data_IF_681786178039
#
_entry.id   IF_681786178039
#
_cell.length_a   1.000
_cell.length_b   1.000
_cell.length_c   1.000
_cell.angle_alpha   90.00
_cell.angle_beta   90.00
_cell.angle_gamma   90.00
#
_symmetry.space_group_name_H-M   'P 1'
#
loop_
_entity.id
_entity.type
_entity.pdbx_description
1 polymer ?
#
# COMPACT_ATOMS: atom_id res chain seq x y z
N UNK A 1 -30.12 -15.82 0.18
CA UNK A 1 -28.98 -16.81 0.35
C UNK A 1 -28.24 -15.70 0.66
N UNK A 2 -27.29 -16.60 1.91
CA UNK A 2 -26.19 -15.51 2.47
C UNK A 2 -25.16 -15.31 1.23
N UNK A 3 -24.80 -13.44 1.51
CA UNK A 3 -23.72 -13.30 0.62
C UNK A 3 -21.77 -13.15 1.23
N UNK A 4 -21.58 -13.61 0.65
CA UNK A 4 -19.77 -13.47 1.03
C UNK A 4 -18.68 -12.44 0.84
N UNK A 5 -18.94 -11.25 1.36
CA UNK A 5 -18.27 -10.23 1.87
C UNK A 5 -17.32 -9.72 0.58
N UNK A 6 -16.23 -10.61 0.68
CA UNK A 6 -15.41 -10.39 0.24
C UNK A 6 -15.29 -10.89 -1.09
N UNK A 7 -16.48 -11.54 -1.38
CA UNK A 7 -16.46 -11.84 -3.12
C UNK A 7 -17.18 -10.70 -3.35
N UNK A 8 -18.06 -9.70 -2.90
CA UNK A 8 -19.08 -8.93 -3.35
C UNK A 8 -18.12 -7.63 -3.38
N UNK A 9 -16.96 -7.77 -2.50
CA UNK A 9 -15.91 -6.23 -2.87
C UNK A 9 -14.75 -6.61 -3.67
N UNK A 10 -14.63 -7.81 -4.21
CA UNK A 10 -13.93 -8.43 -5.64
C UNK A 10 -14.82 -8.02 -6.66
N UNK A 11 -16.09 -7.70 -6.74
CA UNK A 11 -16.20 -7.58 -7.66
C UNK A 11 -16.92 -6.30 -8.49
N UNK A 12 -16.59 -5.65 -7.42
CA UNK A 12 -16.37 -3.87 -7.69
C UNK A 12 -15.33 -3.04 -7.94
N UNK A 13 -13.85 -4.22 -8.10
CA UNK A 13 -13.13 -3.75 -8.38
C UNK A 13 -12.66 -3.37 -9.70
N UNK A 14 -13.57 -4.00 -10.54
CA UNK A 14 -13.06 -2.84 -11.90
C UNK A 14 -14.18 -1.64 -11.97
N UNK A 15 -14.91 -1.42 -11.06
CA UNK A 15 -15.48 0.12 -10.79
C UNK A 15 -14.76 0.88 -10.52
N UNK A 16 -15.33 2.21 -10.59
CA UNK A 16 -14.40 3.56 -10.18
C UNK A 16 -15.94 3.76 -9.14
N UNK A 17 -14.86 4.04 -7.63
CA UNK A 17 -15.10 3.87 -6.55
C UNK A 17 -14.86 5.08 -6.12
N UNK A 18 -15.53 5.44 -4.92
CA UNK A 18 -15.35 6.63 -4.04
C UNK A 18 -16.28 6.76 -2.99
N UNK A 19 -15.55 7.11 -2.07
CA UNK A 19 -16.12 7.48 -0.90
C UNK A 19 -15.63 8.88 0.32
N UNK A 20 -16.35 9.54 0.42
CA UNK A 20 -16.16 10.85 1.05
C UNK A 20 -14.99 10.81 2.41
N UNK A 21 -14.26 11.33 3.27
CA UNK A 21 -14.20 11.93 4.03
C UNK A 21 -14.26 12.81 4.66
N UNK A 22 -14.18 12.84 6.01
CA UNK A 22 -15.12 13.52 7.40
C UNK A 22 -13.89 14.74 7.75
N UNK A 23 -12.47 14.13 7.46
CA UNK A 23 -11.28 14.44 7.87
C UNK A 23 -11.03 16.19 6.93
N UNK A 24 -10.48 16.69 7.78
CA UNK A 24 -9.39 18.17 6.51
C UNK A 24 -8.26 17.07 6.48
N UNK A 25 -8.22 17.06 4.61
CA UNK A 25 -7.00 17.41 4.17
C UNK A 25 -6.17 18.32 3.82
N UNK A 26 -4.91 18.23 3.36
CA UNK A 26 -3.86 19.35 3.26
C UNK A 26 -2.69 18.28 2.15
N UNK A 27 -2.90 18.80 0.87
CA UNK A 27 -1.78 18.72 0.54
C UNK A 27 -0.80 20.04 -0.08
N UNK A 28 0.41 19.70 0.12
CA UNK A 28 1.54 20.76 0.17
C UNK A 28 2.99 20.62 -0.30
N UNK A 29 3.52 20.75 -1.40
CA UNK A 29 4.39 20.94 -2.64
C UNK A 29 5.07 22.48 -2.47
N UNK A 30 6.50 22.22 -2.35
CA UNK A 30 7.23 23.72 -2.04
C UNK A 30 6.90 24.24 -1.17
N UNK A 31 6.19 24.26 -0.31
CA UNK A 31 5.99 24.62 1.03
C UNK A 31 4.86 25.68 1.22
N UNK A 32 3.90 25.55 -0.15
CA UNK A 32 2.58 25.99 -0.31
C UNK A 32 1.62 24.95 -0.21
N UNK A 33 0.24 25.08 0.19
CA UNK A 33 -1.02 24.92 0.13
C UNK A 33 -1.71 25.08 -0.82
N UNK A 34 -1.62 23.60 -1.89
CA UNK A 34 -2.14 23.17 -2.86
C UNK A 34 -3.83 23.55 -2.91
N UNK A 35 -4.04 22.41 -2.09
CA UNK A 35 -5.50 22.28 -1.32
C UNK A 35 -5.47 22.09 0.08
N UNK A 36 -6.57 22.09 0.53
CA UNK A 36 -7.38 22.32 2.10
C UNK A 36 -8.78 21.99 1.97
N UNK A 37 -8.88 20.99 2.35
CA UNK A 37 -10.17 20.54 2.03
C UNK A 37 -10.80 19.67 3.59
N UNK A 38 -11.84 20.23 4.07
CA UNK A 38 -12.72 19.16 4.68
C UNK A 38 -14.09 18.25 4.02
N UNK A 39 -14.19 18.42 2.66
CA UNK A 39 -15.14 17.64 1.74
C UNK A 39 -14.49 16.78 0.88
N UNK A 40 -12.81 16.33 1.22
CA UNK A 40 -12.41 15.74 0.31
C UNK A 40 -12.81 13.69 0.16
N UNK A 41 -12.73 13.31 -0.71
CA UNK A 41 -13.03 12.22 -1.53
C UNK A 41 -11.93 11.18 -1.09
N UNK A 42 -12.06 10.19 -1.01
CA UNK A 42 -11.10 8.91 -1.57
C UNK A 42 -11.73 8.36 -2.96
N UNK A 43 -10.63 8.36 -3.53
CA UNK A 43 -11.28 7.58 -4.86
C UNK A 43 -10.20 6.47 -5.54
N UNK A 44 -10.77 5.53 -5.99
CA UNK A 44 -10.13 4.26 -6.36
C UNK A 44 -10.74 4.53 -7.90
N UNK A 45 -9.65 4.24 -8.67
CA UNK A 45 -10.11 4.16 -9.98
C UNK A 45 -10.16 2.51 -10.24
N UNK A 46 -10.92 2.53 -11.72
CA UNK A 46 -11.32 0.70 -11.44
C UNK A 46 -9.27 0.06 -11.67
N UNK A 47 -9.97 -1.20 -11.06
CA UNK A 47 -8.50 -2.01 -10.38
C UNK A 47 -7.70 -1.59 -9.61
N UNK A 48 -7.77 0.00 -9.26
CA UNK A 48 -6.63 0.40 -8.20
C UNK A 48 -7.04 -0.20 -6.64
N UNK A 49 -5.91 -0.73 -6.08
CA UNK A 49 -6.17 -1.25 -4.85
C UNK A 49 -6.16 -0.07 -3.60
N UNK A 50 -5.45 0.85 -4.11
CA UNK A 50 -5.24 1.84 -2.71
C UNK A 50 -5.88 3.06 -2.98
N UNK A 51 -6.70 4.23 -2.38
CA UNK A 51 -7.19 5.10 -2.81
C UNK A 51 -6.15 6.51 -3.46
N UNK A 52 -7.01 7.11 -3.56
CA UNK A 52 -6.46 8.66 -4.01
C UNK A 52 -7.44 9.64 -3.43
N UNK A 53 -6.53 10.96 -3.24
CA UNK A 53 -7.26 11.82 -3.07
C UNK A 53 -8.16 12.54 -3.95
N UNK A 54 -8.87 12.77 -3.57
CA UNK A 54 -9.88 13.80 -4.64
C UNK A 54 -10.13 15.17 -3.75
N UNK A 55 -10.32 15.86 -4.24
CA UNK A 55 -10.32 17.51 -3.99
C UNK A 55 -11.62 18.41 -4.73
N UNK A 56 -12.46 19.13 -3.84
CA UNK A 56 -13.55 19.38 -4.56
C UNK A 56 -12.52 20.99 -5.34
N UNK A 57 -13.19 21.22 -6.34
CA UNK A 57 -11.85 21.73 -7.35
C UNK A 57 -12.04 23.26 -6.44
N UNK A 58 -12.91 23.73 -6.33
CA UNK A 58 -13.14 25.13 -5.30
C UNK A 58 -12.46 24.84 -3.80
N UNK A 59 -11.83 23.86 -3.31
CA UNK A 59 -10.78 23.70 -2.36
C UNK A 59 -9.26 23.38 -2.80
N UNK A 60 -9.41 23.66 -4.22
CA UNK A 60 -7.89 23.63 -4.90
C UNK A 60 -7.23 25.32 -4.90
N UNK A 61 -6.52 24.84 -4.54
CA UNK A 61 -5.75 26.86 -4.35
C UNK A 61 -4.81 27.13 -5.78
N UNK A 62 -4.38 26.22 -6.23
CA UNK A 62 -3.61 26.03 -7.15
C UNK A 62 -4.46 26.71 -8.64
N UNK A 63 -3.87 26.96 -9.68
CA UNK A 63 -4.64 27.22 -11.36
C UNK A 63 -4.63 25.63 -11.97
N UNK A 64 -5.54 25.43 -12.34
CA UNK A 64 -5.55 23.93 -13.24
C UNK A 64 -6.15 23.97 -14.81
N UNK A 65 -4.98 23.14 -15.22
CA UNK A 65 -4.70 23.87 -16.90
C UNK A 65 -4.73 21.84 -17.23
N UNK A 66 -5.09 21.69 -18.41
CA UNK A 66 -5.66 20.49 -19.05
C UNK A 66 -3.67 20.10 -19.33
N UNK A 67 -2.89 18.79 -18.53
CA UNK A 67 -1.82 18.16 -19.02
C UNK A 67 -1.63 17.08 -19.86
N UNK A 68 -0.59 17.03 -21.15
CA UNK A 68 -1.01 15.83 -21.95
C UNK A 68 -0.65 14.89 -20.91
N UNK A 69 -1.18 13.80 -21.78
CA UNK A 69 -1.14 12.40 -21.50
C UNK A 69 0.36 11.78 -21.42
N UNK A 70 0.56 11.26 -20.28
CA UNK A 70 1.76 10.89 -20.01
C UNK A 70 1.67 9.06 -20.26
N UNK A 71 2.79 8.65 -21.00
CA UNK A 71 2.94 7.28 -21.13
C UNK A 71 3.86 7.17 -19.25
N UNK A 72 3.03 6.02 -18.74
CA UNK A 72 3.34 5.40 -17.54
C UNK A 72 3.74 3.97 -17.57
N UNK A 73 4.79 3.44 -16.81
CA UNK A 73 4.47 1.97 -16.58
C UNK A 73 3.80 1.55 -15.75
N UNK A 74 3.00 0.52 -16.57
CA UNK A 74 1.97 -0.39 -16.14
C UNK A 74 2.62 -1.69 -15.26
N UNK A 75 2.23 -1.51 -13.75
CA UNK A 75 2.76 -2.87 -13.09
C UNK A 75 1.40 -3.62 -12.56
N UNK A 76 0.99 -3.97 -13.17
CA UNK A 76 -0.42 -5.20 -12.96
C UNK A 76 -0.06 -6.33 -12.18
N UNK A 77 -1.00 -6.53 -11.36
CA UNK A 77 -0.77 -7.42 -10.04
C UNK A 77 -1.24 -8.55 -10.65
N UNK A 78 -0.85 -10.22 -11.33
CA UNK A 78 -2.32 -11.03 -11.36
C UNK A 78 -2.37 -11.51 -10.16
N UNK A 79 -3.80 -11.59 -9.87
CA UNK A 79 -4.67 -12.28 -8.91
C UNK A 79 -5.35 -13.49 -9.37
N UNK A 80 -5.27 -13.50 -10.66
CA UNK A 80 -5.34 -15.00 -11.45
C UNK A 80 -5.76 -14.68 -12.94
N UNK A 81 -6.54 -15.89 -13.74
CA UNK A 81 -6.79 -15.12 -15.33
C UNK A 81 -7.70 -14.03 -15.51
N UNK A 82 -7.61 -13.38 -15.96
CA UNK A 82 -7.55 -11.84 -16.37
C UNK A 82 -8.39 -11.22 -15.48
N UNK A 83 -7.23 -11.26 -14.06
CA UNK A 83 -7.95 -10.29 -13.03
C UNK A 83 -6.77 -9.94 -12.48
N UNK A 84 -6.29 -8.72 -13.25
CA UNK A 84 -5.17 -7.86 -12.62
C UNK A 84 -5.32 -6.48 -11.86
N UNK A 85 -4.91 -6.75 -10.56
CA UNK A 85 -4.96 -5.12 -9.93
C UNK A 85 -3.73 -4.19 -9.95
N UNK A 86 -4.06 -2.90 -9.48
CA UNK A 86 -3.19 -2.08 -9.85
C UNK A 86 -2.36 -1.31 -8.43
N UNK A 87 -1.78 -1.99 -8.09
CA UNK A 87 -0.90 -1.31 -6.82
C UNK A 87 -0.17 -0.16 -6.87
N UNK A 88 0.63 0.25 -5.78
CA UNK A 88 1.05 1.83 -5.56
C UNK A 88 2.09 1.69 -6.15
N UNK A 89 2.61 0.44 -6.86
CA UNK A 89 3.81 0.42 -7.90
C UNK A 89 3.81 1.11 -9.24
N UNK A 90 2.20 0.91 -9.36
CA UNK A 90 1.29 1.45 -10.47
C UNK A 90 1.38 2.99 -10.63
N UNK A 91 2.31 4.22 -11.16
CA UNK A 91 2.70 5.56 -11.49
C UNK A 91 1.18 6.13 -11.71
N UNK A 92 0.58 7.12 -10.98
CA UNK A 92 -0.39 8.00 -11.13
C UNK A 92 -0.97 8.29 -12.37
N UNK A 93 -0.50 8.65 -13.64
CA UNK A 93 -0.87 9.10 -14.92
C UNK A 93 -1.44 7.68 -15.30
N UNK A 94 -1.23 6.58 -15.09
CA UNK A 94 -2.12 5.58 -15.69
C UNK A 94 -3.17 5.07 -15.50
N UNK A 95 -4.41 6.42 -15.75
CA UNK A 95 -5.59 6.44 -15.11
C UNK A 95 -6.43 4.85 -15.52
N UNK A 96 -7.43 4.57 -15.39
CA UNK A 96 -8.57 3.69 -15.55
C UNK A 96 -10.05 3.96 -16.35
N UNK A 97 -9.73 4.91 -15.59
CA UNK A 97 -11.48 5.78 -15.62
C UNK A 97 -11.52 7.06 -16.92
N UNK A 98 -12.40 7.21 -17.92
CA UNK A 98 -12.11 8.47 -18.59
C UNK A 98 -11.76 10.03 -18.06
N UNK A 99 -11.30 10.82 -18.19
CA UNK A 99 -10.99 11.84 -17.52
C UNK A 99 -10.08 13.48 -18.64
N UNK A 100 -9.32 13.83 -17.64
CA UNK A 100 -8.35 15.18 -18.51
C UNK A 100 -7.57 15.32 -17.24
N UNK A 101 -6.12 14.71 -17.43
CA UNK A 101 -5.15 14.98 -16.64
C UNK A 101 -4.94 16.69 -16.63
N UNK A 102 -4.50 17.52 -15.03
CA UNK A 102 -4.26 18.54 -14.80
C UNK A 102 -2.50 18.76 -14.93
N UNK A 103 -2.43 19.79 -14.93
CA UNK A 103 -1.67 20.70 -14.44
C UNK A 103 -1.69 21.48 -13.13
N UNK A 104 -0.81 21.14 -12.28
CA UNK A 104 -1.38 22.38 -10.80
C UNK A 104 -0.12 23.56 -10.91
N UNK A 105 -0.52 24.41 -10.71
CA UNK A 105 0.43 25.48 -10.79
C UNK A 105 -0.31 26.40 -9.86
N UNK A 106 0.85 26.97 -8.19
CA UNK A 106 0.52 27.93 -7.63
C UNK A 106 2.17 28.53 -6.99
N UNK A 107 1.66 29.97 -7.26
CA UNK A 107 3.27 30.54 -6.96
C UNK A 107 4.57 30.32 -7.60
N UNK A 108 4.79 29.66 -8.79
CA UNK A 108 5.75 29.70 -9.28
C UNK A 108 6.02 28.29 -8.88
N UNK A 109 5.66 27.21 -8.34
CA UNK A 109 5.66 25.89 -7.99
C UNK A 109 4.46 25.49 -9.08
N UNK A 110 5.10 24.37 -10.43
CA UNK A 110 4.58 23.88 -10.96
C UNK A 110 4.52 22.14 -10.72
N UNK A 111 3.29 21.62 -10.54
CA UNK A 111 3.09 20.44 -10.85
C UNK A 111 2.64 19.28 -11.68
N UNK A 112 3.42 19.20 -12.58
CA UNK A 112 2.78 18.95 -14.11
C UNK A 112 2.34 17.53 -14.21
N UNK A 113 0.89 17.11 -14.39
CA UNK A 113 0.12 16.07 -14.57
C UNK A 113 -0.21 15.44 -13.46
N UNK A 114 0.02 16.31 -12.16
CA UNK A 114 -0.31 15.84 -10.82
C UNK A 114 -1.93 15.91 -10.33
N UNK A 115 -2.71 16.39 -11.42
CA UNK A 115 -4.24 15.91 -11.17
C UNK A 115 -4.89 15.46 -12.24
N UNK A 116 -5.69 14.75 -12.14
CA UNK A 116 -6.62 14.57 -12.80
C UNK A 116 -8.53 14.63 -12.59
N UNK A 117 -8.92 14.99 -13.82
CA UNK A 117 -10.24 15.33 -13.49
C UNK A 117 -11.19 14.00 -14.02
N UNK A 118 -11.53 13.03 -13.82
CA UNK A 118 -12.50 12.22 -14.01
C UNK A 118 -13.72 12.53 -14.86
N UNK A 119 -14.28 12.44 -15.85
CA UNK A 119 -15.59 12.06 -16.73
C UNK A 119 -17.13 11.60 -15.63
N UNK A 120 -16.83 11.37 -14.47
CA UNK A 120 -17.73 10.76 -13.96
C UNK A 120 -18.46 12.03 -13.36
N UNK A 121 -19.73 11.97 -13.44
CA UNK A 121 -20.84 13.27 -12.97
C UNK A 121 -20.84 13.13 -11.74
N UNK A 122 -20.39 12.04 -10.72
CA UNK A 122 -20.84 12.21 -9.77
C UNK A 122 -19.35 12.87 -8.84
N UNK A 123 -18.72 13.11 -9.62
CA UNK A 123 -16.69 13.34 -9.46
C UNK A 123 -16.52 14.52 -10.40
N UNK A 124 -17.55 15.12 -10.83
CA UNK A 124 -17.14 16.14 -11.82
C UNK A 124 -16.65 17.25 -11.74
N UNK A 125 -16.98 18.14 -10.13
CA UNK A 125 -16.45 19.23 -9.48
C UNK A 125 -15.38 18.67 -8.84
N UNK A 126 -14.73 17.39 -8.73
CA UNK A 126 -13.43 16.98 -8.11
C UNK A 126 -12.71 17.05 -8.81
N UNK A 127 -11.09 17.06 -8.40
CA UNK A 127 -9.63 17.06 -8.64
C UNK A 127 -9.21 15.79 -7.79
N UNK A 128 -8.73 14.45 -8.73
CA UNK A 128 -7.91 13.75 -7.87
C UNK A 128 -6.20 14.24 -8.03
N UNK A 129 -5.90 13.59 -6.88
CA UNK A 129 -4.31 14.63 -6.58
C UNK A 129 -3.61 12.84 -7.07
N UNK A 130 -1.95 13.49 -7.23
CA UNK A 130 -0.72 12.33 -7.46
C UNK A 130 -0.50 12.60 -6.05
N UNK A 131 -0.39 11.43 -5.38
CA UNK A 131 0.36 11.47 -3.98
C UNK A 131 2.20 11.96 -3.93
N UNK A 132 2.42 10.95 -5.08
CA UNK A 132 3.63 11.56 -5.13
C UNK A 132 4.25 12.74 -5.65
N UNK A 133 3.56 13.71 -6.20
CA UNK A 133 3.87 14.25 -6.82
C UNK A 133 3.73 16.10 -5.47
N UNK A 134 3.60 15.41 -3.95
CA UNK A 134 3.37 16.48 -3.20
C UNK A 134 4.12 16.06 -1.86
N UNK A 135 5.15 17.14 -1.81
CA UNK A 135 5.91 16.99 -0.59
C UNK A 135 5.66 16.44 0.91
N UNK A 136 4.24 16.57 1.31
CA UNK A 136 3.74 16.77 2.40
C UNK A 136 2.10 16.55 2.14
N UNK A 137 1.68 15.47 2.77
CA UNK A 137 0.08 15.44 2.98
C UNK A 137 0.02 14.88 4.61
N UNK A 138 -1.13 15.95 5.08
CA UNK A 138 -1.76 16.17 6.18
C UNK A 138 -3.29 15.50 5.94
N UNK A 139 -3.64 14.74 7.05
CA UNK A 139 -4.75 14.45 7.51
C UNK A 139 -4.99 15.19 9.14
N UNK A 140 -6.08 15.74 8.96
CA UNK A 140 -6.25 16.84 10.00
C UNK A 140 -4.44 17.41 10.11
N UNK A 141 -4.08 17.49 11.62
CA UNK A 141 -2.53 17.64 11.78
C UNK A 141 -1.75 16.57 12.02
N UNK A 142 -2.13 15.50 11.41
CA UNK A 142 -1.19 14.31 11.41
C UNK A 142 -0.93 14.48 9.74
N UNK A 143 0.72 14.30 9.71
CA UNK A 143 1.50 13.75 8.38
C UNK A 143 1.67 12.10 7.98
N UNK A 144 0.70 12.04 6.68
CA UNK A 144 0.82 10.42 6.48
C UNK A 144 1.68 10.19 5.52
N UNK A 145 1.60 8.93 4.95
CA UNK A 145 2.73 8.64 3.98
C UNK A 145 2.17 7.54 3.21
N UNK A 146 3.33 7.05 1.72
CA UNK A 146 2.80 5.87 0.92
C UNK A 146 1.56 6.62 0.46
N UNK A 147 0.36 6.22 0.68
CA UNK A 147 -1.00 6.93 0.01
C UNK A 147 -1.79 7.27 1.01
N UNK A 148 -2.85 7.34 0.66
CA UNK A 148 -3.86 7.86 1.45
C UNK A 148 -4.76 6.38 2.24
N UNK A 149 -5.05 6.89 3.64
CA UNK A 149 -5.41 5.45 4.48
C UNK A 149 -7.15 5.11 4.24
N UNK A 150 -7.23 3.91 3.39
CA UNK A 150 -8.56 3.41 3.64
C UNK A 150 -9.79 3.12 4.31
N UNK A 151 -10.74 3.63 4.90
CA UNK A 151 -11.21 3.49 6.36
C UNK A 151 -12.11 1.86 6.30
N UNK A 152 -11.85 1.47 5.14
CA UNK A 152 -12.29 0.09 5.79
C UNK A 152 -11.24 -1.03 5.86
N UNK A 153 -9.96 -0.75 5.27
CA UNK A 153 -8.46 -1.16 5.92
C UNK A 153 -8.15 -1.18 7.33
N UNK A 154 -7.91 -2.64 7.51
CA UNK A 154 -7.79 -2.67 9.11
C UNK A 154 -6.64 -3.79 9.35
N UNK A 155 -6.06 -3.59 9.84
CA UNK A 155 -4.37 -4.46 10.29
C UNK A 155 -4.93 -5.06 11.61
N UNK A 156 -5.33 -6.37 11.65
CA UNK A 156 -5.58 -7.06 12.98
C UNK A 156 -4.19 -8.15 13.37
N UNK A 157 -3.43 -7.37 14.11
CA UNK A 157 -2.67 -8.31 14.81
C UNK A 157 -3.29 -8.86 16.22
N UNK A 158 -2.92 -10.16 15.76
CA UNK A 158 -2.99 -11.27 17.09
C UNK A 158 -2.11 -12.08 17.32
N UNK A 159 -1.38 -11.99 18.79
CA UNK A 159 -0.98 -12.90 19.32
C UNK A 159 -0.69 -14.24 19.25
N UNK A 160 -0.45 -15.51 18.88
CA UNK A 160 -0.87 -17.16 18.65
C UNK A 160 0.10 -17.48 19.31
N UNK A 161 -0.03 -19.03 20.09
CA UNK A 161 0.69 -20.21 20.36
C UNK A 161 0.86 -21.17 19.34
N UNK A 162 0.99 -20.88 18.15
CA UNK A 162 1.03 -21.71 17.14
C UNK A 162 2.63 -22.18 16.50
N UNK A 163 2.44 -22.68 16.66
CA UNK A 163 4.57 -23.42 15.65
C UNK A 163 4.48 -22.78 14.59
N UNK A 164 5.42 -22.17 14.40
CA UNK A 164 5.99 -21.56 12.78
C UNK A 164 7.54 -22.54 12.99
N UNK A 165 7.49 -22.45 11.06
CA UNK A 165 8.84 -22.75 10.51
C UNK A 165 8.82 -22.19 9.23
N UNK A 166 9.76 -21.34 9.39
CA UNK A 166 10.30 -20.68 8.17
C UNK A 166 11.68 -20.84 7.49
N UNK A 167 12.10 -21.69 5.91
CA UNK A 167 12.83 -22.06 5.47
C UNK A 167 13.23 -21.61 4.01
N UNK A 168 14.25 -21.70 3.42
CA UNK A 168 14.51 -20.99 2.25
C UNK A 168 15.28 -22.24 2.18
N UNK A 169 15.61 -23.00 0.44
CA UNK A 169 16.24 -24.16 -0.08
C UNK A 169 16.36 -24.87 0.81
N UNK A 170 15.61 -25.35 1.96
CA UNK A 170 15.87 -26.54 2.91
C UNK A 170 16.51 -26.02 4.37
N UNK A 171 17.29 -24.81 4.17
CA UNK A 171 17.23 -23.97 5.50
C UNK A 171 16.46 -23.26 6.10
N UNK A 172 16.72 -23.93 7.38
CA UNK A 172 16.18 -22.36 8.53
C UNK A 172 16.64 -21.23 8.96
N UNK A 173 15.31 -20.73 8.42
CA UNK A 173 15.25 -19.15 8.97
C UNK A 173 15.02 -18.56 10.38
N UNK A 174 14.01 -19.36 10.72
CA UNK A 174 13.19 -19.10 12.03
C UNK A 174 12.32 -20.03 12.38
N UNK A 175 12.45 -20.53 13.84
CA UNK A 175 11.28 -20.94 14.17
C UNK A 175 10.80 -20.95 15.53
N UNK A 176 9.43 -20.60 15.57
CA UNK A 176 8.91 -20.09 17.05
C UNK A 176 7.58 -20.29 17.23
N UNK A 177 7.57 -20.28 18.62
CA UNK A 177 5.91 -20.66 18.97
C UNK A 177 5.42 -19.32 19.69
N UNK A 178 5.66 -18.39 19.20
CA UNK A 178 5.01 -17.14 19.94
C UNK A 178 4.90 -16.05 18.65
N UNK A 179 4.19 -16.23 17.20
CA UNK A 179 4.30 -15.53 16.46
C UNK A 179 2.97 -14.88 16.59
N UNK A 180 3.20 -13.29 15.93
CA UNK A 180 2.59 -12.56 15.75
C UNK A 180 1.26 -12.77 14.87
N UNK A 181 0.60 -13.01 14.19
CA UNK A 181 -0.68 -13.37 12.63
C UNK A 181 -0.86 -12.08 12.66
N UNK A 182 -1.21 -11.32 11.46
CA UNK A 182 -1.28 -10.10 10.97
C UNK A 182 -2.34 -10.78 9.82
N UNK A 183 -3.86 -10.33 10.23
CA UNK A 183 -4.99 -10.70 9.11
C UNK A 183 -5.23 -8.74 9.15
N UNK A 184 -5.03 -8.63 7.27
CA UNK A 184 -4.95 -7.11 6.51
C UNK A 184 -5.88 -7.53 5.55
N UNK A 185 -7.04 -6.74 5.52
CA UNK A 185 -8.00 -6.59 4.84
C UNK A 185 -7.58 -6.79 2.90
N UNK A 186 -8.25 -8.07 2.83
CA UNK A 186 -8.15 -8.60 1.42
C UNK A 186 -6.56 -8.85 1.15
N UNK A 187 -5.83 -9.21 2.09
CA UNK A 187 -4.63 -9.93 1.85
C UNK A 187 -4.50 -11.13 2.40
N UNK A 188 -3.89 -12.12 2.02
CA UNK A 188 -3.27 -13.47 2.94
C UNK A 188 -2.66 -12.90 4.21
N UNK A 189 -3.12 -13.97 5.41
CA UNK A 189 -2.02 -13.57 6.35
C UNK A 189 -0.30 -13.71 7.03
N UNK A 190 -0.39 -12.72 7.20
CA UNK A 190 1.53 -12.54 7.38
C UNK A 190 1.78 -13.00 8.83
N UNK A 191 3.23 -13.83 9.00
CA UNK A 191 3.82 -13.94 10.49
C UNK A 191 4.72 -13.09 10.41
N UNK A 192 4.58 -12.48 11.50
CA UNK A 192 5.15 -12.02 12.22
C UNK A 192 5.97 -12.51 13.73
N UNK A 193 7.88 -12.72 13.54
CA UNK A 193 8.10 -13.74 14.17
C UNK A 193 8.84 -12.81 15.08
N UNK A 194 9.07 -13.26 16.40
CA UNK A 194 10.34 -12.63 17.58
C UNK A 194 11.73 -12.89 17.10
N UNK A 195 12.38 -11.38 16.90
CA UNK A 195 13.93 -11.66 16.05
C UNK A 195 14.68 -12.42 17.26
N UNK A 196 14.04 -12.64 18.09
CA UNK A 196 15.05 -13.84 19.06
C UNK A 196 14.98 -15.53 18.30
N UNK A 197 14.01 -15.33 17.86
CA UNK A 197 13.56 -16.61 16.82
C UNK A 197 13.76 -16.70 15.68
N UNK A 198 14.73 -15.65 15.02
CA UNK A 198 15.09 -15.79 13.94
C UNK A 198 16.50 -15.12 13.93
N UNK A 199 16.88 -16.66 12.74
CA UNK A 199 18.61 -16.72 12.46
C UNK A 199 19.33 -15.61 11.49
N UNK A 200 19.92 -14.61 11.73
CA UNK A 200 20.21 -13.35 11.88
C UNK A 200 21.59 -13.61 11.51
N UNK A 201 22.39 -14.24 11.35
CA UNK A 201 23.60 -15.14 10.98
C UNK A 201 23.78 -15.64 9.49
N UNK A 202 22.24 -15.88 9.60
CA UNK A 202 22.22 -16.31 7.64
C UNK A 202 21.04 -14.82 7.29
N UNK A 203 21.38 -13.59 7.50
CA UNK A 203 20.82 -12.33 6.88
C UNK A 203 21.75 -11.56 7.17
N UNK A 204 21.05 -10.83 5.75
CA UNK A 204 22.56 -9.28 5.38
C UNK A 204 21.19 -8.40 5.49
N UNK A 205 21.13 -6.81 6.14
CA UNK A 205 20.45 -6.36 5.96
C UNK A 205 20.62 -5.91 4.53
N UNK A 206 19.85 -5.06 4.30
CA UNK A 206 19.41 -4.84 2.47
C UNK A 206 19.11 -2.94 2.54
N UNK A 207 19.98 -2.22 1.59
CA UNK A 207 19.59 -1.40 1.35
C UNK A 207 18.31 -0.91 1.29
N UNK A 208 18.01 -1.68 0.70
CA UNK A 208 16.19 -1.43 0.54
C UNK A 208 15.35 -1.02 1.74
N UNK A 209 14.24 0.09 1.45
CA UNK A 209 13.14 0.88 2.39
C UNK A 209 12.11 0.95 1.74
N UNK A 210 10.85 0.77 2.47
CA UNK A 210 9.58 0.90 1.60
C UNK A 210 8.83 1.67 2.45
N UNK A 211 8.01 2.39 2.45
CA UNK A 211 6.34 2.74 3.33
C UNK A 211 5.25 2.05 3.09
N UNK A 212 4.59 2.29 4.24
CA UNK A 212 2.99 1.45 4.15
C UNK A 212 2.34 2.68 4.96
N UNK A 213 1.53 2.98 4.23
CA UNK A 213 0.36 4.01 5.09
C UNK A 213 0.03 3.71 5.96
N UNK A 214 -0.74 2.12 6.83
CA UNK A 214 -0.83 1.39 7.58
C UNK A 214 -0.25 1.39 8.85
N UNK A 215 1.23 1.01 8.53
CA UNK A 215 2.62 0.52 9.16
C UNK A 215 3.54 1.00 9.47
N UNK A 216 3.90 2.04 8.53
CA UNK A 216 5.47 3.36 8.69
C UNK A 216 6.48 2.51 7.67
N UNK A 217 7.35 2.57 7.88
CA UNK A 217 8.87 2.49 7.04
C UNK A 217 9.30 1.36 7.14
N UNK A 218 9.79 0.16 6.35
CA UNK A 218 9.71 -1.25 6.91
C UNK A 218 11.36 -1.05 6.34
N UNK A 219 12.02 -1.70 7.04
CA UNK A 219 13.35 -1.98 6.76
C UNK A 219 13.92 -3.90 6.12
N UNK A 220 15.09 -4.46 5.37
CA UNK A 220 14.67 -5.35 4.45
C UNK A 220 16.20 -6.18 4.87
N UNK A 221 16.32 -7.38 4.66
CA UNK A 221 17.30 -8.64 4.62
C UNK A 221 17.00 -8.92 3.60
N UNK A 222 18.34 -9.67 2.79
CA UNK A 222 18.42 -10.72 2.33
C UNK A 222 19.03 -12.01 2.95
N UNK A 223 18.71 -12.99 2.64
CA UNK A 223 19.27 -13.90 2.80
C UNK A 223 20.78 -14.60 1.95
N UNK A 224 21.55 -14.97 2.63
CA UNK A 224 22.98 -15.70 1.96
C UNK A 224 22.62 -17.65 2.26
N UNK A 225 22.01 -18.08 1.21
CA UNK A 225 21.65 -19.86 2.09
C UNK A 225 22.50 -20.59 0.58
N UNK A 226 23.34 -21.52 0.80
CA UNK A 226 23.65 -22.32 -0.18
C UNK A 226 24.86 -21.95 -1.02
N UNK A 227 25.25 -20.77 -1.55
CA UNK A 227 25.87 -19.58 -1.87
C UNK A 227 25.58 -18.85 -3.10
N UNK A 228 23.46 -19.01 -2.55
CA UNK A 228 22.93 -18.19 -3.58
C UNK A 228 22.69 -17.12 -2.03
N UNK A 229 21.90 -15.60 -3.05
CA UNK A 229 21.46 -14.61 -1.90
C UNK A 229 20.06 -14.44 -2.82
N UNK A 230 19.40 -14.70 -2.06
CA UNK A 230 17.25 -14.55 -1.94
C UNK A 230 17.51 -12.73 -1.54
N UNK A 231 17.07 -12.13 -2.24
CA UNK A 231 17.10 -10.30 -2.10
C UNK A 231 16.01 -10.01 -1.12
N UNK A 232 16.12 -8.69 -0.71
CA UNK A 232 15.01 -8.70 -0.04
C UNK A 232 13.77 -10.05 0.87
N UNK A 233 14.19 -10.35 1.27
CA UNK A 233 13.61 -11.79 1.81
C UNK A 233 12.79 -11.28 3.35
N UNK A 234 13.31 -10.87 3.71
CA UNK A 234 12.41 -10.36 5.31
C UNK A 234 12.52 -9.21 5.51
N UNK A 235 11.43 -8.63 6.32
CA UNK A 235 11.38 -6.82 6.54
C UNK A 235 10.72 -7.46 8.67
N UNK A 236 11.36 -5.99 8.55
CA UNK A 236 10.29 -5.63 9.81
C UNK A 236 10.07 -4.36 10.32
N UNK A 237 8.75 -3.62 10.80
CA UNK A 237 9.10 -2.52 11.17
C UNK A 237 9.76 -2.45 12.43
N UNK A 238 10.74 -1.23 12.67
CA UNK A 238 11.48 -0.74 13.63
C UNK A 238 10.44 0.38 14.41
N UNK A 239 9.83 1.10 13.74
CA UNK A 239 9.13 2.14 14.48
C UNK A 239 7.16 2.42 13.61
N UNK A 240 6.59 1.15 13.63
CA UNK A 240 5.31 1.27 13.18
C UNK A 240 4.82 2.35 13.56
N UNK A 241 3.46 2.23 12.65
CA UNK A 241 2.46 3.51 13.35
C UNK A 241 1.92 3.07 14.40
N UNK A 242 0.56 3.65 15.01
CA UNK A 242 -0.03 4.00 16.09
C UNK A 242 -0.90 2.25 16.10
N UNK A 243 -1.76 1.93 14.78
CA UNK A 243 -2.55 0.97 15.04
C UNK A 243 -1.82 -0.44 14.60
N UNK A 244 -0.23 -0.04 13.82
CA UNK A 244 0.62 -1.24 13.40
C UNK A 244 1.98 -1.54 14.92
N UNK A 245 1.46 -1.00 16.46
CA UNK A 245 2.74 -0.90 17.09
C UNK A 245 2.79 -1.84 17.61
N UNK A 246 2.16 -3.13 17.65
CA UNK A 246 2.53 -4.69 18.25
C UNK A 246 3.81 -5.50 17.25
N UNK A 247 3.65 -4.90 15.80
CA UNK A 247 4.91 -5.25 15.10
C UNK A 247 6.10 -4.66 15.44
N UNK A 248 6.14 -3.62 16.32
CA UNK A 248 7.68 -3.16 16.37
C UNK A 248 8.68 -4.24 16.62
N UNK A 249 9.61 -4.49 15.81
CA UNK A 249 10.98 -5.45 15.78
C UNK A 249 10.67 -6.70 15.27
N UNK A 250 9.16 -7.16 15.15
CA UNK A 250 9.20 -8.25 14.61
C UNK A 250 9.41 -8.31 13.28
N UNK A 251 10.03 -9.48 12.76
CA UNK A 251 10.59 -9.77 11.58
C UNK A 251 9.21 -10.83 10.63
N UNK A 252 8.75 -10.54 9.41
CA UNK A 252 8.28 -11.14 8.49
C UNK A 252 9.23 -11.79 7.38
N UNK A 253 8.84 -12.76 6.61
CA UNK A 253 9.06 -12.72 5.71
C UNK A 253 8.16 -12.98 4.05
N UNK A 254 8.80 -12.77 2.97
CA UNK A 254 7.63 -13.18 1.74
C UNK A 254 7.21 -14.52 1.90
N UNK A 255 6.31 -14.91 2.45
CA UNK A 255 5.59 -16.42 2.40
C UNK A 255 5.54 -16.95 1.02
N UNK A 256 5.72 -16.53 -0.05
CA UNK A 256 5.76 -16.54 -1.36
C UNK A 256 7.12 -17.02 -1.95
N UNK A 257 7.72 -16.67 -1.46
CA UNK A 257 9.55 -17.09 -1.66
C UNK A 257 9.66 -17.80 -0.71
N UNK A 258 9.56 -18.23 0.56
CA UNK A 258 10.17 -19.19 1.46
C UNK A 258 8.96 -20.37 1.83
N UNK A 259 9.47 -20.97 2.53
CA UNK A 259 8.64 -22.29 2.70
C UNK A 259 8.64 -22.51 4.01
N UNK A 260 7.02 -22.70 4.38
CA UNK A 260 6.26 -22.44 5.91
C UNK A 260 5.44 -23.26 6.39
N UNK A 261 6.08 -23.66 7.70
CA UNK A 261 5.28 -24.93 7.91
C UNK A 261 4.45 -24.36 9.42
N UNK A 262 3.05 -24.76 9.29
CA UNK A 262 2.43 -24.07 10.76
C UNK A 262 1.82 -25.01 11.26
N UNK A 263 1.96 -25.23 12.76
CA UNK A 263 1.62 -26.42 13.55
C UNK A 263 2.29 -27.64 12.67
N UNK A 264 2.95 -27.81 12.11
CA UNK A 264 3.72 -29.06 11.27
C UNK A 264 3.02 -29.58 9.95
N UNK A 265 2.18 -28.59 9.53
CA UNK A 265 1.52 -28.68 8.32
C UNK A 265 2.42 -27.61 7.18
N UNK A 266 2.32 -27.98 6.14
CA UNK A 266 3.56 -27.08 5.29
C UNK A 266 1.92 -26.22 4.45
N UNK A 267 2.64 -24.97 4.79
CA UNK A 267 1.82 -23.99 4.49
C UNK A 267 1.50 -23.65 2.69
N UNK A 268 0.57 -23.75 1.95
CA UNK A 268 1.17 -23.51 0.41
C UNK A 268 1.26 -22.14 0.39
N UNK A 269 1.95 -21.84 -0.84
CA UNK A 269 2.66 -20.27 -1.28
C UNK A 269 1.56 -19.36 -1.45
N UNK A 270 1.15 -18.24 -0.97
CA UNK A 270 0.31 -17.62 -1.80
C UNK A 270 0.98 -16.95 -3.04
N UNK A 271 -0.07 -16.79 -3.68
CA UNK A 271 0.07 -16.05 -5.30
C UNK A 271 -0.16 -14.39 -4.62
N UNK A 272 0.75 -13.07 -4.73
CA UNK A 272 0.50 -12.05 -4.65
C UNK A 272 1.11 -11.32 -5.59
N UNK A 273 1.40 -9.97 -5.21
CA UNK A 273 2.09 -9.10 -5.92
C UNK A 273 3.92 -8.88 -5.79
N UNK A 274 4.07 -9.88 -4.77
CA UNK A 274 5.35 -10.11 -4.18
C UNK A 274 5.90 -11.86 -3.81
N UNK A 275 5.06 -12.53 -5.23
CA UNK A 275 5.40 -13.71 -5.84
C UNK A 275 6.87 -13.93 -6.84
#
# INVERSE_FOLDING_TARGET
>A
MALQLSLRQARELPELRFEPTRKRVRAVAGGKVFADSRRAALVWEPRRVVPQYAFPAADVHASLTPAPPSDVEWHPVSLGPNTGVLDPSTGFAAHTTAGTPLTLSLDGVVLAGAGFRPDDPDLAEYVIADFDAFDEWLEEDETIVSHPRDPFHRVDVRRSSRHVRVEVDGVPLADTKWPLLVFETSLPPRLYLPPSDVDFTRLRESARETACAYKGRARYWSAEVGGRTHPDLAWAYEKPLPDAGQLAGHVAFFDERVDVTLDGERVPRPVTPWS
#
